data_IF_667503489119
#
_entry.id   IF_667503489119
#
_cell.length_a   1.000
_cell.length_b   1.000
_cell.length_c   1.000
_cell.angle_alpha   90.00
_cell.angle_beta   90.00
_cell.angle_gamma   90.00
#
_symmetry.space_group_name_H-M   'P 1'
#
loop_
_entity.id
_entity.type
_entity.pdbx_description
1 polymer ?
#
# COMPACT_ATOMS: atom_id res chain seq x y z
N UNK A 1 -13.14 -31.10 20.25
CA UNK A 1 -13.55 -32.12 19.18
C UNK A 1 -14.89 -30.60 18.28
N UNK A 2 -13.81 -29.58 18.45
CA UNK A 2 -14.42 -28.37 17.91
C UNK A 2 -13.68 -27.51 17.92
N UNK A 3 -13.22 -27.25 16.38
CA UNK A 3 -12.11 -26.33 15.88
C UNK A 3 -12.44 -26.87 14.40
N UNK A 4 -13.18 -26.87 13.70
CA UNK A 4 -12.99 -26.80 12.11
C UNK A 4 -14.03 -26.26 10.88
N UNK A 5 -14.84 -25.45 11.55
CA UNK A 5 -15.83 -24.66 10.20
C UNK A 5 -15.36 -23.49 10.02
N UNK A 6 -14.56 -22.36 11.18
CA UNK A 6 -14.17 -21.66 10.70
C UNK A 6 -12.87 -21.55 9.53
N UNK A 7 -12.25 -22.11 9.45
CA UNK A 7 -10.98 -21.98 8.59
C UNK A 7 -12.01 -22.81 7.02
N UNK A 8 -12.90 -23.43 6.84
CA UNK A 8 -13.16 -23.85 5.45
C UNK A 8 -13.84 -22.33 4.96
N UNK A 9 -14.72 -21.55 5.50
CA UNK A 9 -15.15 -20.62 4.77
C UNK A 9 -14.62 -19.71 4.16
N UNK A 10 -12.97 -19.20 5.07
CA UNK A 10 -12.31 -18.17 3.98
C UNK A 10 -11.70 -18.33 2.53
N UNK A 11 -11.62 -19.85 2.36
CA UNK A 11 -11.51 -21.05 0.66
C UNK A 11 -12.37 -20.20 0.21
N UNK A 12 -13.82 -20.80 0.53
CA UNK A 12 -15.19 -20.02 -0.38
C UNK A 12 -15.03 -18.77 -0.80
N UNK A 13 -14.99 -17.79 0.20
CA UNK A 13 -14.40 -16.22 -0.78
C UNK A 13 -13.59 -16.09 -2.16
N UNK A 14 -12.92 -17.34 -2.51
CA UNK A 14 -11.68 -17.45 -3.76
C UNK A 14 -12.85 -18.40 -4.84
N UNK A 15 -13.08 -19.57 -4.25
CA UNK A 15 -14.27 -19.69 -4.91
C UNK A 15 -15.56 -19.02 -5.85
N UNK A 16 -15.65 -17.91 -5.44
CA UNK A 16 -16.86 -16.91 -5.93
C UNK A 16 -16.91 -16.74 -7.32
N UNK A 17 -15.27 -17.17 -7.81
CA UNK A 17 -15.44 -16.41 -9.15
C UNK A 17 -14.34 -17.65 -10.36
N UNK A 18 -13.75 -18.19 -9.68
CA UNK A 18 -13.44 -19.52 -10.33
C UNK A 18 -13.71 -21.33 -9.87
N UNK A 19 -13.95 -21.47 -11.24
CA UNK A 19 -14.19 -23.12 -10.69
C UNK A 19 -13.37 -24.31 -10.70
N UNK A 20 -11.65 -23.56 -11.06
CA UNK A 20 -11.02 -24.50 -10.57
C UNK A 20 -9.81 -24.12 -9.29
N UNK A 21 -9.35 -25.17 -8.64
CA UNK A 21 -8.90 -24.81 -7.30
C UNK A 21 -7.73 -23.77 -7.72
N UNK A 22 -6.99 -22.87 -6.45
CA UNK A 22 -6.32 -21.62 -7.08
C UNK A 22 -4.99 -22.21 -6.88
N UNK A 23 -4.29 -22.11 -8.40
CA UNK A 23 -2.68 -22.12 -8.41
C UNK A 23 -2.11 -20.94 -8.42
N UNK A 24 -1.13 -20.42 -7.41
CA UNK A 24 -0.84 -18.92 -7.22
C UNK A 24 0.31 -19.02 -7.74
N UNK A 25 0.32 -17.67 -8.37
CA UNK A 25 2.12 -17.41 -8.49
C UNK A 25 1.98 -16.03 -7.79
N UNK A 26 3.21 -15.33 -7.14
CA UNK A 26 3.56 -14.53 -6.30
C UNK A 26 4.70 -13.46 -7.24
N UNK A 27 3.34 -12.45 -8.13
CA UNK A 27 4.68 -11.46 -8.73
C UNK A 27 5.50 -10.74 -7.70
N UNK A 28 6.83 -10.35 -8.15
CA UNK A 28 7.57 -9.15 -7.22
C UNK A 28 7.95 -7.63 -8.44
N UNK A 29 8.28 -7.13 -7.31
CA UNK A 29 9.09 -5.47 -8.33
C UNK A 29 9.98 -5.69 -9.02
N UNK A 30 9.93 -5.73 -10.72
CA UNK A 30 11.68 -6.11 -11.25
C UNK A 30 11.37 -5.05 -12.37
N UNK A 31 10.44 -4.41 -12.67
CA UNK A 31 9.72 -3.73 -13.91
C UNK A 31 10.41 -1.57 -12.84
N UNK A 32 10.71 -0.76 -13.52
CA UNK A 32 10.60 0.58 -13.00
C UNK A 32 9.21 1.13 -13.25
N UNK A 33 8.81 1.76 -12.43
CA UNK A 33 7.48 2.78 -12.11
C UNK A 33 7.64 3.63 -13.03
N UNK A 34 6.89 4.08 -14.36
CA UNK A 34 6.93 5.24 -15.13
C UNK A 34 6.61 6.51 -14.37
N UNK A 35 7.67 7.57 -14.86
CA UNK A 35 6.70 9.08 -14.89
C UNK A 35 5.21 9.08 -15.12
N UNK A 36 4.91 9.73 -14.12
CA UNK A 36 3.59 10.12 -13.89
C UNK A 36 3.22 11.59 -12.85
N UNK A 37 2.90 12.13 -14.28
CA UNK A 37 2.97 14.10 -13.61
C UNK A 37 4.20 14.39 -13.73
N UNK A 38 5.32 13.87 -13.80
CA UNK A 38 6.87 14.45 -13.71
C UNK A 38 7.61 13.89 -12.23
N UNK A 39 6.54 12.99 -11.90
CA UNK A 39 7.28 12.48 -10.88
C UNK A 39 7.53 10.70 -11.14
N UNK A 40 8.55 10.19 -10.23
CA UNK A 40 8.55 8.71 -10.13
C UNK A 40 8.83 8.26 -9.01
N UNK A 41 8.21 7.08 -8.70
CA UNK A 41 8.13 6.53 -7.13
C UNK A 41 9.52 5.53 -7.41
N UNK A 42 10.27 5.26 -6.66
CA UNK A 42 11.68 4.88 -6.72
C UNK A 42 11.08 3.35 -6.35
N UNK A 43 11.91 2.40 -7.19
CA UNK A 43 11.79 0.96 -6.89
C UNK A 43 12.21 0.54 -5.49
N UNK A 44 11.65 -0.52 -5.36
CA UNK A 44 11.93 -1.61 -4.03
C UNK A 44 12.89 -2.38 -4.60
N UNK A 45 14.05 -2.01 -4.13
CA UNK A 45 15.45 -3.04 -4.23
C UNK A 45 14.89 -4.56 -3.85
N UNK A 46 15.18 -5.62 -4.54
CA UNK A 46 14.83 -7.38 -3.82
C UNK A 46 13.17 -7.63 -4.09
N UNK A 47 12.57 -6.87 -4.13
CA UNK A 47 10.59 -7.00 -3.82
C UNK A 47 10.72 -8.16 -2.54
N UNK A 48 9.50 -8.40 -2.09
CA UNK A 48 9.01 -9.80 -1.58
C UNK A 48 8.82 -10.81 -2.01
N UNK A 49 10.28 -11.31 -1.96
CA UNK A 49 10.42 -13.04 -3.07
C UNK A 49 9.65 -13.82 -2.28
N UNK A 50 9.66 -14.07 -0.87
CA UNK A 50 9.60 -15.36 -0.01
C UNK A 50 8.18 -15.21 1.04
N UNK A 51 8.32 -13.96 1.93
CA UNK A 51 6.96 -14.17 2.69
C UNK A 51 5.37 -14.41 2.64
N UNK A 52 4.71 -13.79 1.16
CA UNK A 52 3.40 -14.32 0.85
C UNK A 52 3.85 -15.86 0.49
N UNK A 53 4.30 -15.73 -0.68
CA UNK A 53 4.11 -17.34 -0.97
C UNK A 53 4.51 -18.69 -0.15
N UNK A 54 5.40 -18.43 1.07
CA UNK A 54 5.43 -19.51 2.01
C UNK A 54 4.12 -19.20 3.07
N UNK A 55 3.55 -18.19 2.88
CA UNK A 55 2.72 -18.35 3.84
C UNK A 55 1.15 -18.54 3.25
N UNK A 56 1.25 -18.52 2.38
CA UNK A 56 0.05 -19.07 1.26
C UNK A 56 0.06 -20.58 1.46
N UNK A 57 1.29 -21.29 0.29
CA UNK A 57 1.67 -22.57 1.03
C UNK A 57 1.68 -23.21 2.47
N UNK A 58 1.43 -22.86 3.44
CA UNK A 58 1.32 -23.21 4.89
C UNK A 58 0.10 -23.02 5.53
N UNK A 59 -1.01 -22.24 4.67
CA UNK A 59 -2.65 -21.98 4.56
C UNK A 59 -3.20 -23.63 3.63
N UNK A 60 -2.12 -23.81 3.38
CA UNK A 60 -2.98 -25.31 1.89
C UNK A 60 -3.34 -24.62 0.88
N UNK A 61 -2.83 -23.90 -0.12
CA UNK A 61 -2.66 -22.85 -1.46
C UNK A 61 -1.49 -23.61 -2.03
N UNK A 62 -2.23 -23.84 -2.74
CA UNK A 62 -0.73 -23.95 -4.18
C UNK A 62 -0.07 -23.35 -4.87
N UNK A 63 1.16 -22.89 -4.29
CA UNK A 63 1.95 -21.93 -4.98
C UNK A 63 2.92 -22.56 -6.18
N UNK A 64 3.33 -21.87 -7.37
CA UNK A 64 4.47 -22.17 -8.15
C UNK A 64 5.34 -21.44 -7.62
N UNK A 65 6.81 -21.58 -8.28
CA UNK A 65 7.90 -21.00 -7.70
C UNK A 65 8.62 -20.75 -9.17
N UNK A 66 9.20 -19.68 -9.28
CA UNK A 66 10.20 -19.33 -10.48
C UNK A 66 10.81 -20.24 -10.63
N UNK A 67 11.39 -20.82 -9.22
CA UNK A 67 12.41 -21.77 -9.43
C UNK A 67 12.05 -22.95 -8.77
N UNK A 68 11.25 -23.93 -9.42
CA UNK A 68 11.20 -25.69 -8.36
C UNK A 68 12.18 -25.86 -7.23
N UNK A 69 13.16 -26.13 -7.88
CA UNK A 69 14.70 -26.20 -6.58
C UNK A 69 14.80 -25.01 -5.56
N UNK A 70 14.36 -24.05 -5.72
CA UNK A 70 14.40 -23.45 -4.49
C UNK A 70 14.42 -23.64 -3.11
N UNK A 71 15.13 -24.00 -2.29
CA UNK A 71 15.03 -24.32 -0.64
C UNK A 71 14.27 -23.51 -0.09
N UNK A 72 13.37 -23.95 1.12
CA UNK A 72 12.82 -23.14 1.86
C UNK A 72 13.15 -21.91 2.32
N UNK A 73 14.95 -22.40 2.82
CA UNK A 73 15.86 -21.05 3.40
C UNK A 73 15.68 -19.72 2.33
N UNK A 74 15.38 -20.48 1.03
CA UNK A 74 16.04 -19.41 -0.39
C UNK A 74 14.94 -18.35 0.35
N UNK A 75 15.58 -17.04 0.22
CA UNK A 75 14.92 -15.82 -0.28
C UNK A 75 14.66 -15.39 -1.75
N UNK A 76 14.98 -16.39 -2.70
CA UNK A 76 14.99 -16.15 -4.23
C UNK A 76 14.41 -17.38 -4.56
N UNK A 77 13.95 -17.25 -5.90
CA UNK A 77 12.94 -18.47 -6.45
C UNK A 77 11.85 -18.63 -6.90
N UNK A 78 11.44 -17.97 -5.23
CA UNK A 78 9.48 -17.60 -4.92
C UNK A 78 8.75 -17.58 -5.04
N UNK A 79 9.59 -16.49 -6.13
CA UNK A 79 8.15 -15.35 -6.92
C UNK A 79 9.06 -15.13 -8.54
N UNK A 80 7.78 -14.80 -9.13
CA UNK A 80 8.05 -14.22 -10.70
C UNK A 80 8.44 -13.04 -10.84
N UNK A 81 9.19 -12.46 -11.70
CA UNK A 81 9.37 -10.95 -12.01
C UNK A 81 8.27 -10.66 -12.54
N UNK A 82 7.68 -9.57 -12.08
CA UNK A 82 6.46 -8.36 -13.22
C UNK A 82 6.64 -7.99 -14.20
N UNK A 83 7.71 -8.27 -15.16
CA UNK A 83 7.78 -8.44 -16.53
C UNK A 83 6.93 -8.68 -17.09
N UNK A 84 6.64 -8.49 -18.51
CA UNK A 84 6.00 -9.45 -19.44
C UNK A 84 6.40 -10.86 -19.68
N UNK A 85 7.45 -11.06 -19.90
CA UNK A 85 7.73 -12.68 -19.35
C UNK A 85 8.19 -13.65 -18.47
N UNK A 86 8.03 -12.35 -17.26
CA UNK A 86 7.90 -13.23 -16.28
C UNK A 86 6.10 -13.74 -15.85
N UNK A 87 5.50 -12.95 -16.00
CA UNK A 87 4.12 -13.00 -16.41
C UNK A 87 3.69 -14.12 -17.01
N UNK A 88 4.10 -14.06 -18.10
CA UNK A 88 4.10 -14.91 -18.88
C UNK A 88 4.60 -16.44 -18.96
N UNK A 89 5.66 -16.75 -18.41
CA UNK A 89 6.24 -17.91 -17.92
C UNK A 89 5.31 -18.22 -16.43
N UNK A 90 5.13 -17.24 -15.73
CA UNK A 90 4.01 -17.79 -14.55
C UNK A 90 3.06 -18.54 -15.30
N UNK A 91 2.22 -18.14 -16.11
CA UNK A 91 1.02 -18.75 -16.83
C UNK A 91 1.23 -20.30 -17.39
N UNK A 92 2.08 -20.01 -17.82
CA UNK A 92 2.82 -21.42 -18.76
C UNK A 92 3.43 -22.44 -17.70
N UNK A 93 3.81 -21.82 -16.51
CA UNK A 93 3.49 -22.95 -15.19
C UNK A 93 2.54 -23.70 -14.26
N UNK A 94 1.57 -22.94 -15.68
CA UNK A 94 -0.21 -23.14 -14.84
C UNK A 94 -0.74 -22.73 -13.50
N UNK A 95 0.14 -20.99 -13.30
CA UNK A 95 -0.97 -20.02 -12.78
C UNK A 95 -2.06 -19.61 -13.09
N UNK A 96 -2.93 -20.11 -12.16
CA UNK A 96 -4.63 -19.21 -12.29
C UNK A 96 -4.39 -18.07 -11.45
N UNK A 97 -3.62 -18.30 -10.91
CA UNK A 97 -3.77 -16.54 -9.58
C UNK A 97 -2.38 -15.72 -10.03
N UNK A 98 -2.27 -14.47 -9.86
CA UNK A 98 -1.20 -13.79 -9.68
C UNK A 98 -1.66 -13.13 -8.24
N UNK A 99 -0.55 -13.16 -7.30
CA UNK A 99 -0.56 -12.01 -6.54
C UNK A 99 0.30 -10.88 -6.78
N UNK A 100 -0.21 -9.46 -6.52
CA UNK A 100 0.42 -8.80 -7.81
C UNK A 100 0.79 -7.89 -6.38
N UNK A 101 2.46 -8.59 -5.98
CA UNK A 101 3.01 -8.06 -5.01
C UNK A 101 4.10 -6.69 -5.61
N UNK A 102 3.64 -6.24 -6.30
CA UNK A 102 4.65 -4.62 -7.12
C UNK A 102 3.50 -3.62 -7.21
N UNK A 103 4.38 -2.77 -7.18
CA UNK A 103 3.95 -1.13 -7.69
C UNK A 103 2.81 -1.56 -8.83
N UNK A 104 1.77 -1.26 -9.07
CA UNK A 104 0.90 -1.59 -10.31
C UNK A 104 0.74 0.28 -10.75
N UNK A 105 0.23 0.26 -11.91
CA UNK A 105 0.03 1.34 -12.71
C UNK A 105 -0.66 0.90 -13.98
N UNK A 106 -1.02 1.88 -14.75
CA UNK A 106 -2.38 2.06 -15.51
C UNK A 106 -1.47 0.96 -16.78
N UNK A 107 0.10 1.46 -17.07
CA UNK A 107 1.03 0.66 -18.21
C UNK A 107 1.51 -0.33 -17.68
N UNK A 108 1.32 -0.78 -16.80
CA UNK A 108 1.79 -2.32 -15.44
C UNK A 108 1.39 -3.57 -17.21
N UNK A 109 2.55 -4.11 -16.96
CA UNK A 109 2.58 -5.48 -17.77
C UNK A 109 0.78 -6.60 -17.66
N UNK A 110 0.28 -6.34 -16.54
CA UNK A 110 -0.59 -6.64 -16.26
C UNK A 110 -2.21 -6.51 -16.95
N UNK A 111 -1.69 -5.29 -17.48
CA UNK A 111 -2.90 -4.83 -18.55
C UNK A 111 -2.52 -4.83 -19.28
N UNK A 112 -1.68 -4.25 -20.02
CA UNK A 112 -0.96 -3.59 -21.33
C UNK A 112 -0.22 -4.77 -22.16
N UNK A 113 -0.09 -5.83 -21.52
CA UNK A 113 1.14 -6.77 -22.09
C UNK A 113 0.54 -7.53 -23.05
N UNK A 114 0.94 -7.42 -25.07
CA UNK A 114 0.32 -8.60 -25.54
C UNK A 114 0.83 -10.17 -25.40
N UNK A 115 2.09 -10.10 -25.03
CA UNK A 115 2.18 -11.65 -24.48
C UNK A 115 1.46 -12.50 -23.83
N UNK A 116 0.84 -11.92 -22.29
CA UNK A 116 -0.35 -12.15 -21.72
C UNK A 116 -1.58 -12.47 -21.88
N UNK A 117 -2.25 -11.34 -23.65
CA UNK A 117 -3.63 -11.50 -23.86
C UNK A 117 -3.62 -13.34 -24.07
N UNK A 118 -3.15 -13.64 -24.92
CA UNK A 118 -3.74 -15.29 -25.07
C UNK A 118 -4.10 -16.19 -23.78
N UNK A 119 -3.45 -16.00 -22.55
CA UNK A 119 -4.20 -16.24 -21.47
C UNK A 119 -4.31 -15.58 -20.37
N UNK A 120 -5.01 -14.47 -20.84
CA UNK A 120 -5.85 -12.97 -19.39
C UNK A 120 -7.50 -13.56 -19.40
N UNK A 121 -7.69 -14.09 -20.03
CA UNK A 121 -8.88 -14.79 -20.07
C UNK A 121 -9.28 -15.62 -18.62
N UNK A 122 -7.71 -16.37 -18.10
CA UNK A 122 -8.16 -17.65 -17.51
C UNK A 122 -7.39 -17.60 -16.13
N UNK A 123 -6.88 -16.06 -16.40
CA UNK A 123 -5.79 -15.76 -15.50
C UNK A 123 -6.92 -14.48 -14.14
N UNK A 124 -6.64 -15.00 -12.82
CA UNK A 124 -7.30 -13.94 -11.88
C UNK A 124 -6.46 -12.96 -11.13
N UNK A 125 -6.20 -12.01 -10.72
CA UNK A 125 -5.24 -11.32 -10.36
C UNK A 125 -5.97 -10.74 -9.06
N UNK A 126 -4.72 -10.87 -8.19
CA UNK A 126 -5.16 -10.51 -6.71
C UNK A 126 -4.36 -9.73 -6.29
N UNK A 127 -5.45 -8.55 -5.88
CA UNK A 127 -4.71 -7.09 -5.72
C UNK A 127 -5.53 -6.03 -6.01
N UNK A 128 -4.96 -4.46 -6.04
CA UNK A 128 -5.73 -3.56 -5.94
C UNK A 128 -5.38 -3.72 -7.69
N UNK A 129 -6.75 -3.09 -8.59
CA UNK A 129 -6.64 -3.18 -10.24
C UNK A 129 -5.49 -1.69 -9.86
N UNK A 130 -4.57 -2.05 -11.38
CA UNK A 130 -3.12 -0.92 -11.81
C UNK A 130 -3.45 0.47 -11.69
N UNK A 131 -4.69 1.07 -12.13
CA UNK A 131 -5.02 2.44 -12.55
C UNK A 131 -5.80 3.03 -10.96
N UNK A 132 -6.41 1.84 -10.01
CA UNK A 132 -6.59 2.11 -8.82
C UNK A 132 -5.01 2.59 -8.04
N UNK A 133 -4.40 1.73 -8.21
CA UNK A 133 -2.69 2.02 -7.30
C UNK A 133 -2.15 3.34 -8.02
N UNK A 134 -2.15 3.84 -9.35
CA UNK A 134 -1.47 4.76 -9.90
C UNK A 134 -2.16 5.91 -9.29
N UNK A 135 -3.53 6.61 -9.28
CA UNK A 135 -4.63 7.42 -8.58
C UNK A 135 -3.99 7.65 -7.42
N UNK A 136 -4.09 6.52 -6.28
CA UNK A 136 -3.94 6.38 -5.34
C UNK A 136 -2.28 6.33 -4.25
N UNK A 137 -1.49 6.24 -5.34
CA UNK A 137 -0.17 6.17 -4.81
C UNK A 137 -0.07 7.88 -4.94
N UNK A 138 -0.49 8.47 -5.35
CA UNK A 138 -0.26 10.26 -5.53
C UNK A 138 -1.03 10.70 -3.77
N UNK A 139 -0.40 10.75 -2.85
CA UNK A 139 -0.78 11.61 -1.62
C UNK A 139 -1.43 12.78 -1.90
N UNK A 140 -1.41 13.66 -2.82
CA UNK A 140 -1.97 15.01 -2.99
C UNK A 140 -3.46 14.49 -3.48
N UNK A 141 -3.54 13.77 -4.14
CA UNK A 141 -4.67 13.39 -5.09
C UNK A 141 -5.69 12.63 -4.14
N UNK A 142 -4.90 11.14 -3.21
CA UNK A 142 -5.69 10.64 -2.31
C UNK A 142 -6.14 11.50 -1.45
N UNK A 143 -5.36 12.02 -0.43
CA UNK A 143 -5.67 12.93 0.42
C UNK A 143 -6.90 14.15 0.45
N UNK A 144 -6.62 14.72 -0.85
CA UNK A 144 -7.69 15.66 -1.40
C UNK A 144 -9.33 14.90 -1.11
N UNK A 145 -9.72 13.74 -1.03
CA UNK A 145 -10.75 12.90 -1.23
C UNK A 145 -11.08 13.02 -0.06
N UNK A 146 -10.86 13.25 0.76
CA UNK A 146 -11.65 12.70 2.40
C UNK A 146 -11.65 14.21 2.79
N UNK A 147 -10.78 15.10 2.58
CA UNK A 147 -10.75 16.63 2.74
C UNK A 147 -12.08 17.12 1.53
N UNK A 148 -11.99 16.67 0.56
CA UNK A 148 -13.66 17.42 -0.33
C UNK A 148 -14.72 16.73 0.44
N UNK A 149 -14.81 15.92 0.35
CA UNK A 149 -16.34 15.18 1.50
C UNK A 149 -16.64 15.52 2.95
N UNK A 150 -15.61 16.18 3.55
CA UNK A 150 -15.44 16.34 5.13
C UNK A 150 -15.86 15.55 6.24
N UNK A 151 -15.91 15.83 7.59
CA UNK A 151 -15.93 14.66 8.09
C UNK A 151 -15.31 13.66 8.75
N UNK A 152 -13.66 13.88 8.17
CA UNK A 152 -12.48 13.26 8.27
C UNK A 152 -11.36 13.90 9.39
N UNK A 153 -11.15 13.63 10.44
CA UNK A 153 -9.82 14.19 10.71
C UNK A 153 -8.26 13.84 10.35
N UNK A 154 -8.39 15.04 9.99
CA UNK A 154 -6.28 14.91 8.64
C UNK A 154 -5.39 16.03 9.28
N UNK A 155 -4.43 16.11 9.40
CA UNK A 155 -3.50 17.17 9.46
C UNK A 155 -3.75 18.29 8.46
N UNK A 156 -3.05 19.15 9.25
CA UNK A 156 -3.01 20.46 7.93
C UNK A 156 -2.02 20.44 6.78
N UNK A 157 -2.77 20.04 5.72
CA UNK A 157 -1.47 20.46 4.42
C UNK A 157 -1.61 21.57 3.53
N UNK A 158 -0.19 21.07 2.83
CA UNK A 158 0.08 22.37 1.97
C UNK A 158 0.83 21.68 0.57
N UNK A 159 0.07 21.94 -0.47
CA UNK A 159 1.27 21.35 -1.97
C UNK A 159 1.79 22.28 -2.31
N UNK A 160 3.36 22.40 -2.53
CA UNK A 160 4.24 22.91 -2.67
C UNK A 160 5.24 22.67 -4.12
N UNK A 161 4.51 23.64 -4.87
CA UNK A 161 5.62 23.43 -6.64
C UNK A 161 6.30 24.66 -6.56
N UNK A 162 7.50 24.86 -7.53
CA UNK A 162 8.11 26.04 -8.18
C UNK A 162 7.44 27.29 -7.96
N UNK A 163 6.08 27.31 -8.17
CA UNK A 163 4.97 28.17 -8.63
C UNK A 163 4.68 29.11 -7.21
N UNK A 164 4.44 28.43 -6.41
CA UNK A 164 3.65 28.79 -5.01
C UNK A 164 4.19 28.78 -4.16
N UNK A 165 5.97 28.23 -4.21
CA UNK A 165 6.49 28.16 -2.78
C UNK A 165 7.17 28.81 -1.98
N UNK A 166 7.29 30.44 -2.48
CA UNK A 166 7.70 31.37 -1.70
C UNK A 166 6.10 31.93 -0.81
N UNK A 167 5.07 31.73 -1.26
CA UNK A 167 3.84 31.87 -0.63
C UNK A 167 3.18 31.02 0.37
N UNK A 168 3.57 29.50 -0.13
CA UNK A 168 3.40 28.90 1.06
C UNK A 168 4.71 28.63 2.29
N UNK A 169 5.41 28.89 2.18
CA UNK A 169 6.99 28.67 3.16
C UNK A 169 6.67 29.70 3.88
N UNK A 170 5.98 31.52 3.31
CA UNK A 170 6.11 32.72 4.04
C UNK A 170 4.44 32.64 4.91
N UNK A 171 3.60 31.33 4.55
CA UNK A 171 2.67 31.30 5.50
C UNK A 171 2.41 30.14 6.59
N UNK A 172 3.69 29.52 6.37
CA UNK A 172 3.48 28.35 7.93
C UNK A 172 4.49 29.18 9.00
N UNK A 173 3.87 29.20 9.87
CA UNK A 173 4.01 29.94 11.13
C UNK A 173 3.95 29.04 12.45
N UNK A 174 4.00 27.90 12.49
CA UNK A 174 4.30 26.51 13.08
C UNK A 174 4.70 25.62 12.68
N UNK A 175 5.66 24.98 13.63
CA UNK A 175 6.39 24.17 13.68
C UNK A 175 6.98 22.80 14.83
N UNK A 176 6.75 21.92 15.08
CA UNK A 176 7.35 20.98 13.23
C UNK A 176 6.15 20.73 12.45
N UNK A 177 7.18 21.16 11.14
CA UNK A 177 6.21 19.84 9.80
C UNK A 177 6.75 19.04 9.39
N UNK A 178 6.37 18.26 8.28
CA UNK A 178 7.07 16.89 7.99
C UNK A 178 6.63 17.77 6.55
N UNK A 179 8.25 17.54 5.40
CA UNK A 179 8.07 18.00 4.23
C UNK A 179 8.09 16.29 3.48
N UNK A 180 7.27 15.75 2.26
CA UNK A 180 7.14 14.50 1.72
C UNK A 180 7.14 14.58 0.18
N UNK A 181 7.75 13.72 -0.80
CA UNK A 181 7.11 13.98 -1.99
C UNK A 181 5.73 13.20 -2.28
N UNK A 182 5.03 13.63 -2.78
CA UNK A 182 3.84 12.93 -3.27
C UNK A 182 3.74 11.99 -3.53
N UNK A 183 4.39 10.80 -4.51
CA UNK A 183 4.76 9.82 -4.73
C UNK A 183 5.77 9.25 -4.28
N UNK A 184 6.12 9.02 -3.03
CA UNK A 184 7.21 8.95 -2.11
C UNK A 184 7.21 7.26 -2.15
N UNK A 185 7.96 6.62 -1.58
CA UNK A 185 8.34 5.36 -1.10
C UNK A 185 9.03 4.81 0.32
N UNK A 186 7.75 4.40 1.32
CA UNK A 186 8.51 4.73 2.87
C UNK A 186 9.04 5.66 3.41
N UNK A 187 10.22 6.19 3.92
CA UNK A 187 10.59 7.30 4.56
C UNK A 187 11.45 8.01 3.52
N UNK A 188 11.42 7.60 2.46
CA UNK A 188 12.33 8.26 1.34
C UNK A 188 12.28 9.48 1.03
N UNK A 189 13.04 10.72 1.29
CA UNK A 189 11.93 12.21 1.03
C UNK A 189 11.68 12.69 2.00
N UNK A 190 11.19 11.66 3.35
CA UNK A 190 10.19 12.32 4.48
C UNK A 190 11.30 12.85 5.59
N UNK A 191 11.03 14.10 5.84
CA UNK A 191 11.73 14.91 6.56
C UNK A 191 11.04 15.68 7.61
N UNK A 192 10.80 15.60 9.35
CA UNK A 192 10.32 16.77 10.21
C UNK A 192 11.15 17.73 10.03
N UNK A 193 10.82 18.84 10.01
CA UNK A 193 11.79 20.34 9.80
C UNK A 193 10.94 20.94 11.37
N UNK A 194 11.85 21.35 11.74
CA UNK A 194 11.66 22.21 13.39
C UNK A 194 11.73 23.43 13.30
N UNK A 195 11.95 23.86 12.01
CA UNK A 195 12.00 25.36 11.83
C UNK A 195 12.05 26.07 10.59
N UNK A 196 11.99 27.04 10.09
CA UNK A 196 11.61 27.77 8.56
C UNK A 196 13.08 27.44 7.85
N UNK A 197 13.80 27.20 8.49
CA UNK A 197 15.43 27.33 7.63
C UNK A 197 15.69 25.48 7.60
N UNK A 198 15.30 24.97 8.01
CA UNK A 198 15.06 23.11 8.13
C UNK A 198 14.03 23.02 6.39
N UNK A 199 12.86 23.75 7.00
CA UNK A 199 11.48 23.70 6.07
C UNK A 199 12.54 24.31 4.42
N UNK A 200 12.87 25.23 4.54
CA UNK A 200 13.48 25.56 3.38
C UNK A 200 14.34 25.33 2.34
N UNK A 201 15.23 24.49 3.58
CA UNK A 201 16.40 23.88 2.64
C UNK A 201 15.79 22.12 2.26
N UNK A 202 14.70 21.22 3.11
CA UNK A 202 14.31 20.19 2.53
C UNK A 202 13.57 20.28 1.49
N UNK A 203 12.57 21.79 1.41
CA UNK A 203 11.39 22.13 0.15
C UNK A 203 12.43 21.94 -1.25
N UNK A 204 13.51 22.83 -1.10
CA UNK A 204 14.85 22.85 -2.40
C UNK A 204 14.97 21.42 -2.29
N UNK A 205 15.64 20.69 -1.57
CA UNK A 205 15.80 19.39 -2.25
C UNK A 205 14.96 18.59 -2.75
N UNK A 206 13.28 18.51 -1.90
CA UNK A 206 12.21 17.40 -2.66
C UNK A 206 11.81 17.97 -3.96
N UNK A 207 12.26 19.70 -4.42
CA UNK A 207 11.93 19.76 -5.70
C UNK A 207 12.41 19.85 -7.10
N UNK A 208 14.22 19.51 -6.37
CA UNK A 208 15.00 18.99 -7.68
C UNK A 208 14.62 16.99 -8.60
N UNK A 209 14.14 17.25 -7.26
CA UNK A 209 13.87 15.31 -7.35
C UNK A 209 11.99 15.03 -8.20
N UNK A 210 11.22 16.62 -7.86
CA UNK A 210 9.92 16.32 -7.78
C UNK A 210 9.02 17.27 -7.89
N UNK A 211 8.62 17.58 -9.20
CA UNK A 211 7.98 18.99 -9.59
C UNK A 211 7.18 19.75 -8.14
N UNK A 212 6.24 18.67 -7.92
CA UNK A 212 5.27 18.36 -6.61
C UNK A 212 5.75 18.14 -5.28
N UNK A 213 5.57 18.43 -4.56
CA UNK A 213 5.56 17.60 -2.73
C UNK A 213 4.51 18.59 -2.37
N UNK A 214 4.62 17.33 -0.69
CA UNK A 214 3.75 17.81 0.25
C UNK A 214 4.04 18.22 1.62
N UNK A 215 3.77 19.14 2.20
CA UNK A 215 4.05 19.49 3.41
C UNK A 215 2.68 19.75 4.48
N UNK A 216 2.36 18.53 6.05
CA UNK A 216 2.03 18.26 6.78
C UNK A 216 2.11 19.11 8.03
N UNK A 217 1.40 19.39 9.07
CA UNK A 217 1.17 19.83 10.23
C UNK A 217 2.06 18.34 10.85
N UNK A 218 3.07 18.37 11.76
CA UNK A 218 3.64 17.04 12.02
C UNK A 218 2.97 16.35 13.39
N UNK A 219 2.61 15.26 13.85
CA UNK A 219 1.53 14.24 14.75
C UNK A 219 2.32 14.20 15.89
N UNK A 220 2.71 14.36 16.98
CA UNK A 220 3.59 14.32 18.11
C UNK A 220 3.08 12.96 18.74
N UNK A 221 2.02 12.64 18.30
CA UNK A 221 0.94 11.55 19.51
C UNK A 221 1.77 10.40 18.72
N UNK A 222 0.92 9.16 19.15
CA UNK A 222 1.27 7.91 19.62
C UNK A 222 0.79 7.47 17.55
N UNK A 223 1.26 6.31 17.11
CA UNK A 223 1.02 5.66 15.75
C UNK A 223 0.66 4.76 15.55
N UNK A 224 -0.44 4.22 15.46
CA UNK A 224 -0.73 2.92 14.45
C UNK A 224 -1.06 2.87 13.49
N UNK A 225 -1.38 1.30 12.85
CA UNK A 225 -1.73 0.89 11.39
C UNK A 225 -3.17 0.09 11.51
N UNK A 226 -3.91 0.77 11.04
CA UNK A 226 -5.54 0.35 11.10
C UNK A 226 -5.12 -0.65 9.06
N UNK A 227 -5.10 -1.87 9.18
CA UNK A 227 -5.41 -2.51 7.69
C UNK A 227 -6.84 -2.61 7.31
N UNK A 228 -7.50 -2.16 6.63
CA UNK A 228 -8.93 -1.73 6.54
C UNK A 228 -9.04 -3.20 4.92
N UNK A 229 -9.85 -4.03 5.20
CA UNK A 229 -10.08 -5.26 4.32
C UNK A 229 -11.37 -4.97 3.10
N UNK A 230 -11.44 -5.92 2.31
CA UNK A 230 -12.14 -5.31 0.95
C UNK A 230 -13.45 -5.95 1.18
N UNK A 231 -14.93 -5.78 0.83
CA UNK A 231 -15.95 -6.65 0.98
C UNK A 231 -15.49 -7.74 0.50
N UNK A 232 -16.27 -8.60 1.52
CA UNK A 232 -16.39 -10.16 1.32
C UNK A 232 -17.78 -10.94 1.46
N UNK A 233 -18.23 -12.34 1.16
CA UNK A 233 -19.48 -12.47 1.68
C UNK A 233 -19.70 -12.14 3.02
N UNK A 234 -18.98 -12.53 3.96
CA UNK A 234 -19.36 -12.42 5.35
C UNK A 234 -19.31 -11.25 5.92
N UNK A 235 -18.32 -10.13 5.25
CA UNK A 235 -18.45 -8.65 5.45
C UNK A 235 -18.89 -8.27 4.34
N UNK A 236 -19.89 -7.84 4.21
CA UNK A 236 -20.62 -7.37 2.68
C UNK A 236 -20.28 -5.49 2.58
N UNK A 237 -19.98 -5.02 3.63
CA UNK A 237 -18.76 -3.59 3.76
C UNK A 237 -17.13 -4.17 3.99
N UNK A 238 -16.79 -2.89 3.67
CA UNK A 238 -15.21 -3.05 3.89
C UNK A 238 -15.42 -2.49 5.55
N UNK A 239 -14.18 -3.30 5.91
CA UNK A 239 -13.93 -3.45 7.39
C UNK A 239 -12.65 -3.50 8.29
N UNK A 240 -12.25 -3.24 9.18
CA UNK A 240 -11.03 -2.63 9.66
C UNK A 240 -10.65 -4.48 10.49
N UNK A 241 -9.28 -4.63 10.45
CA UNK A 241 -8.47 -5.22 11.81
C UNK A 241 -8.72 -4.48 12.54
N UNK A 242 -8.01 -5.05 13.37
CA UNK A 242 -7.91 -4.51 15.35
C UNK A 242 -6.15 -3.21 15.08
N UNK A 243 -6.60 -2.18 15.45
CA UNK A 243 -5.13 -1.25 15.26
C UNK A 243 -3.91 -2.00 15.57
N UNK A 244 -3.10 -1.84 14.71
CA UNK A 244 -1.63 -2.54 15.67
C UNK A 244 -0.77 -1.25 15.56
N UNK A 245 -0.57 -0.65 17.00
CA UNK A 245 0.62 0.16 17.46
C UNK A 245 1.67 0.26 16.46
N UNK A 246 2.54 0.96 16.24
CA UNK A 246 3.75 0.60 15.84
C UNK A 246 4.64 1.53 17.05
N UNK A 247 5.65 0.85 17.55
CA UNK A 247 6.81 1.31 18.54
C UNK A 247 7.72 0.88 18.24
N UNK A 248 8.83 1.79 18.25
CA UNK A 248 10.31 1.15 18.34
C UNK A 248 10.62 0.99 19.49
N UNK A 249 10.26 0.18 20.35
CA UNK A 249 10.52 -0.39 21.57
C UNK A 249 9.12 -0.99 22.25
N UNK A 250 9.40 -1.90 22.97
CA UNK A 250 8.55 -2.87 23.64
C UNK A 250 7.21 -2.44 24.27
N UNK A 251 5.81 -2.89 23.93
CA UNK A 251 4.59 -3.06 24.92
C UNK A 251 3.29 -1.99 25.37
N UNK A 252 2.68 -1.69 24.33
CA UNK A 252 1.69 -0.59 24.71
C UNK A 252 0.65 -0.33 23.65
N UNK A 253 -0.31 -1.51 23.60
CA UNK A 253 -1.76 -1.11 23.05
C UNK A 253 -2.36 0.37 22.77
N UNK A 254 -2.39 0.38 21.37
CA UNK A 254 -3.43 1.77 21.22
C UNK A 254 -5.04 1.52 22.19
N UNK A 255 -5.63 2.26 22.73
CA UNK A 255 -6.78 2.39 22.77
C UNK A 255 -8.06 2.31 21.82
N UNK A 256 -8.87 1.22 21.73
CA UNK A 256 -9.33 0.91 20.82
C UNK A 256 -10.28 2.31 20.74
N UNK A 257 -10.28 2.62 19.35
CA UNK A 257 -11.62 4.22 19.00
C UNK A 257 -12.68 3.51 17.71
N UNK A 258 -13.45 3.19 17.92
CA UNK A 258 -14.08 2.52 16.85
C UNK A 258 -14.67 3.65 15.78
N UNK A 259 -14.40 4.82 16.35
CA UNK A 259 -14.50 6.28 15.26
C UNK A 259 -13.30 6.19 14.15
N UNK A 260 -12.05 6.20 14.22
CA UNK A 260 -11.05 5.91 13.38
C UNK A 260 -11.12 4.25 12.84
N UNK A 261 -11.76 3.49 12.94
CA UNK A 261 -11.97 2.18 12.01
C UNK A 261 -13.06 2.62 10.98
N UNK A 262 -14.03 3.06 11.15
CA UNK A 262 -15.37 3.71 10.26
C UNK A 262 -14.84 5.03 9.14
N UNK A 263 -14.15 5.75 10.11
CA UNK A 263 -13.05 6.57 9.06
C UNK A 263 -12.29 6.23 8.01
N UNK A 264 -11.50 4.97 8.38
CA UNK A 264 -10.58 3.70 8.10
C UNK A 264 -12.08 3.04 6.82
N UNK A 265 -12.36 2.47 7.26
CA UNK A 265 -13.25 2.06 6.37
C UNK A 265 -14.14 2.49 5.12
N UNK A 266 -14.41 4.11 5.63
CA UNK A 266 -15.36 4.91 5.01
C UNK A 266 -14.24 5.17 3.86
N UNK A 267 -13.13 5.41 4.50
CA UNK A 267 -11.93 6.13 3.52
C UNK A 267 -11.80 4.33 2.16
N UNK A 268 -11.86 3.83 2.39
CA UNK A 268 -11.84 1.96 1.79
C UNK A 268 -12.65 1.74 0.62
N UNK A 269 -14.21 2.36 1.61
CA UNK A 269 -15.14 2.52 0.04
C UNK A 269 -14.91 3.51 -0.87
N UNK A 270 -14.57 5.00 -0.41
CA UNK A 270 -14.45 6.26 -1.02
C UNK A 270 -13.16 5.52 -2.09
N UNK A 271 -12.76 5.06 -1.74
CA UNK A 271 -11.28 4.50 -2.72
C UNK A 271 -11.74 3.57 -3.41
N UNK A 272 -13.08 2.73 -3.77
CA UNK A 272 -13.04 1.63 -3.97
C UNK A 272 -12.44 0.54 -3.34
N UNK A 273 -11.51 0.29 -2.81
CA UNK A 273 -10.26 -0.04 -2.34
C UNK A 273 -11.11 -1.98 -2.61
N UNK A 274 -10.44 -2.77 -3.29
CA UNK A 274 -10.80 -4.16 -3.85
C UNK A 274 -9.94 -5.45 -3.49
N UNK A 275 -8.87 -4.81 -2.43
CA UNK A 275 -7.93 -5.50 -1.41
C UNK A 275 -7.30 -5.00 -0.49
N UNK A 276 -7.07 -5.42 0.38
CA UNK A 276 -6.57 -5.09 1.82
C UNK A 276 -5.82 -3.63 1.92
N UNK A 277 -6.00 -2.63 2.30
CA UNK A 277 -5.06 -1.43 2.32
C UNK A 277 -4.52 -1.59 3.77
N UNK A 278 -3.60 -0.27 3.88
CA UNK A 278 -2.97 0.10 5.12
C UNK A 278 -3.87 1.38 4.97
N UNK A 279 -4.16 1.98 6.44
CA UNK A 279 -4.16 3.20 6.67
C UNK A 279 -3.25 3.83 7.97
N UNK A 280 -2.43 4.79 8.30
CA UNK A 280 -1.33 5.08 9.04
C UNK A 280 -2.30 6.01 9.52
N UNK A 281 -2.47 6.32 11.06
CA UNK A 281 -3.22 7.24 11.58
C UNK A 281 -2.48 7.15 13.13
N UNK A 282 -2.33 8.54 12.95
CA UNK A 282 -1.34 9.34 14.58
C UNK A 282 -2.70 9.74 15.01
N UNK A 283 -1.93 10.26 16.40
CA UNK A 283 -2.59 11.01 17.41
C UNK A 283 -1.92 12.85 17.38
N UNK A 284 -2.90 13.70 17.62
CA UNK A 284 -1.94 15.57 17.17
C UNK A 284 -1.22 15.32 18.62
N UNK A 285 -1.41 14.63 19.82
CA UNK A 285 -0.78 14.63 21.01
C UNK A 285 -1.90 13.70 21.58
N UNK A 286 -0.77 13.32 23.10
CA UNK A 286 -1.14 11.88 23.74
C UNK A 286 -2.96 13.12 23.90
N UNK A 287 -3.67 11.52 24.40
CA UNK A 287 -5.38 11.75 24.68
C UNK A 287 -5.67 12.99 23.44
N UNK A 288 -5.28 13.25 22.49
CA UNK A 288 -6.00 13.62 21.47
C UNK A 288 -6.65 12.65 20.53
N UNK A 289 -7.52 13.79 19.43
CA UNK A 289 -8.23 13.22 18.13
C UNK A 289 -7.13 11.91 17.37
N UNK A 290 -7.70 11.06 16.65
CA UNK A 290 -6.45 10.76 15.68
C UNK A 290 -6.52 11.00 14.23
N UNK A 291 -5.88 11.08 13.75
CA UNK A 291 -5.96 11.65 12.21
C UNK A 291 -5.40 10.55 11.16
N UNK A 292 -5.85 10.57 10.16
CA UNK A 292 -5.19 9.17 9.04
C UNK A 292 -4.36 10.39 8.46
N UNK A 293 -3.08 9.94 8.28
CA UNK A 293 -2.07 10.63 7.54
C UNK A 293 -1.04 10.09 6.87
N UNK A 294 -1.34 8.45 6.30
CA UNK A 294 -0.66 7.96 5.00
C UNK A 294 -1.72 6.98 4.95
N UNK A 295 -2.15 6.77 3.54
CA UNK A 295 -3.04 5.48 2.98
C UNK A 295 -2.35 5.31 2.24
N UNK A 296 -2.11 3.15 2.20
CA UNK A 296 -1.80 2.84 1.28
C UNK A 296 -2.11 1.40 0.43
N UNK A 297 -2.21 1.64 -0.79
CA UNK A 297 -2.86 0.83 -1.95
C UNK A 297 -2.52 -0.68 -1.41
N UNK A 298 -1.47 -1.30 -0.48
CA UNK A 298 -1.25 -2.11 -0.03
C UNK A 298 -0.91 -2.14 1.44
N UNK A 299 -1.08 -3.62 1.77
CA UNK A 299 -0.68 -3.98 2.96
C UNK A 299 0.51 -4.15 3.52
N UNK A 300 0.66 -4.17 4.73
CA UNK A 300 2.24 -4.44 5.19
C UNK A 300 2.54 -6.01 4.83
N UNK A 301 3.79 -5.96 4.33
CA UNK A 301 4.26 -7.60 3.89
C UNK A 301 4.91 -7.94 5.80
N UNK A 302 3.92 -8.75 6.67
CA UNK A 302 4.95 -9.31 8.04
C UNK A 302 5.81 -8.99 8.39
N UNK A 303 7.05 -9.22 7.31
CA UNK A 303 8.80 -9.36 7.51
C UNK A 303 9.16 -7.99 7.45
N UNK A 304 8.99 -7.20 8.54
CA UNK A 304 9.68 -5.78 8.75
C UNK A 304 10.57 -6.52 9.73
N UNK A 305 10.87 -7.59 10.20
CA UNK A 305 12.10 -7.81 10.61
C UNK A 305 12.83 -9.02 10.58
N UNK A 306 13.88 -7.94 9.84
CA UNK A 306 15.13 -8.93 8.90
C UNK A 306 16.50 -7.26 9.08
#
# INVERSE_FOLDING_TARGET
MFASKAVRKSIQAICAFSTKAPTVAVLHQAIDPPVINGVTKPRKPGGFRRGHSYTLRQKGVKVIKSDPSAPVSSHVGWAFPDTEGGIYSAAQQGATHFWANAILFTSHPLQTSPEVTPVASEIYVVGQPPGLVENFDDKAYLNDKPRELGGYTLPKSWLVSPKNISEIINHIDRYPIVGKPVRGRGSHGVKVCHDKGQQQQHVQTLLRESPLIMIEKFLSGEEATITVMPPAIEHPQHWSMLPVTRFNYAEGIAPYNGKVMRECESVAALIGAKAPIRVDVRRFAEGSDVALFDINMKPVPADQDV
#
